data_IF_682443230121
#
_entry.id   IF_682443230121
#
_cell.length_a   1.000
_cell.length_b   1.000
_cell.length_c   1.000
_cell.angle_alpha   90.00
_cell.angle_beta   90.00
_cell.angle_gamma   90.00
#
_symmetry.space_group_name_H-M   'P 1'
#
loop_
_entity.id
_entity.type
_entity.pdbx_description
1 polymer ?
#
# COMPACT_ATOMS: atom_id res chain seq x y z
N UNK A 1 -19.92 -5.36 9.43
CA UNK A 1 -18.75 -5.14 10.48
C UNK A 1 -18.38 -3.79 10.49
N UNK A 2 -17.48 -3.42 11.12
CA UNK A 2 -16.66 -1.81 10.67
C UNK A 2 -15.58 -2.00 9.87
N UNK A 3 -15.18 -1.50 9.50
CA UNK A 3 -14.23 -2.08 8.75
C UNK A 3 -13.33 -0.75 8.68
N UNK A 4 -12.50 -0.54 8.97
CA UNK A 4 -10.94 0.75 8.90
C UNK A 4 -10.13 0.36 7.39
N UNK A 5 -9.99 1.10 6.72
CA UNK A 5 -9.15 1.15 5.52
C UNK A 5 -8.29 2.61 5.65
N UNK A 6 -7.13 2.73 6.31
CA UNK A 6 -5.83 3.45 6.43
C UNK A 6 -4.88 3.64 5.62
N UNK A 7 -4.86 4.47 4.99
CA UNK A 7 -4.04 4.46 3.62
C UNK A 7 -2.79 5.62 4.11
N UNK A 8 -2.05 5.66 2.81
CA UNK A 8 -0.47 7.07 3.11
C UNK A 8 -0.26 6.59 1.90
N UNK A 9 -0.45 7.51 1.41
CA UNK A 9 0.40 7.93 -0.52
C UNK A 9 0.59 9.36 -0.86
N UNK A 10 1.31 9.74 -1.78
CA UNK A 10 1.58 11.45 -1.95
C UNK A 10 1.24 11.25 -3.49
N UNK A 11 1.20 9.81 -4.19
CA UNK A 11 1.19 9.95 -5.51
C UNK A 11 -0.13 9.77 -5.84
N UNK A 12 -1.14 9.40 -4.73
CA UNK A 12 -2.45 9.28 -5.44
C UNK A 12 -3.26 7.40 -5.85
N UNK A 13 -2.01 6.91 -5.96
CA UNK A 13 -2.20 5.14 -6.24
C UNK A 13 -3.04 4.99 -4.90
N UNK A 14 -2.26 4.60 -3.88
CA UNK A 14 -2.97 4.38 -2.55
C UNK A 14 -3.90 4.73 -2.34
N UNK A 15 -4.45 5.98 -2.18
CA UNK A 15 -5.45 6.60 -2.39
C UNK A 15 -6.68 5.68 -3.32
N UNK A 16 -6.66 5.77 -4.92
CA UNK A 16 -7.36 5.91 -5.71
C UNK A 16 -7.47 3.82 -5.02
N UNK A 17 -6.09 3.01 -4.88
CA UNK A 17 -6.69 2.08 -3.89
C UNK A 17 -8.23 1.59 -2.87
N UNK A 18 -7.20 2.48 -2.16
CA UNK A 18 -8.54 2.52 -0.93
C UNK A 18 -9.96 2.94 -1.25
N UNK A 19 -9.93 4.17 -2.23
CA UNK A 19 -11.09 4.31 -2.70
C UNK A 19 -12.00 3.47 -2.96
N UNK A 20 -11.33 2.98 -4.29
CA UNK A 20 -12.19 1.43 -4.89
C UNK A 20 -12.19 0.43 -4.05
N UNK A 21 -11.56 0.06 -3.07
CA UNK A 21 -11.68 -1.36 -2.30
C UNK A 21 -12.99 -0.92 -1.28
N UNK A 22 -13.24 0.49 -0.79
CA UNK A 22 -13.98 1.34 0.17
C UNK A 22 -15.50 1.00 -0.76
N UNK A 23 -15.81 1.39 -2.02
CA UNK A 23 -16.91 0.84 -3.01
C UNK A 23 -16.71 0.13 -3.16
N UNK A 24 -16.01 -1.02 -3.06
CA UNK A 24 -16.35 -2.91 -3.76
C UNK A 24 -17.16 -3.20 -2.29
N UNK A 25 -16.97 -2.51 -1.11
CA UNK A 25 -17.33 -3.18 0.09
C UNK A 25 -18.58 -2.50 0.96
N UNK A 26 -19.96 -2.01 -0.16
CA UNK A 26 -20.70 -1.16 0.67
C UNK A 26 -21.52 -2.12 1.16
N UNK A 27 -21.63 -3.40 1.93
CA UNK A 27 -22.72 -4.09 3.03
C UNK A 27 -21.61 -3.90 4.58
N UNK A 28 -20.61 -3.07 4.39
CA UNK A 28 -19.69 -2.72 5.79
C UNK A 28 -19.81 -1.86 6.17
N UNK A 29 -19.63 -1.02 7.46
CA UNK A 29 -19.19 0.15 7.58
C UNK A 29 -18.14 0.31 7.16
N UNK A 30 -17.81 1.20 6.71
CA UNK A 30 -15.98 1.52 5.91
C UNK A 30 -16.14 2.90 6.29
N UNK A 31 -14.82 3.31 7.40
CA UNK A 31 -13.98 4.77 7.48
C UNK A 31 -12.94 4.27 6.47
N UNK A 32 -12.98 5.15 5.69
CA UNK A 32 -11.85 5.44 4.37
C UNK A 32 -11.01 6.55 5.33
N UNK A 33 -9.48 6.71 6.18
CA UNK A 33 -8.96 7.49 6.97
C UNK A 33 -7.32 7.63 5.95
N UNK A 34 -7.12 8.81 5.58
CA UNK A 34 -5.76 9.55 5.16
C UNK A 34 -5.13 9.42 6.52
N UNK A 35 -4.00 8.28 6.58
CA UNK A 35 -3.24 8.76 7.60
C UNK A 35 -2.04 9.74 7.89
N UNK A 36 -2.50 10.92 6.71
CA UNK A 36 -1.84 11.86 6.78
C UNK A 36 -2.59 13.06 7.51
N UNK A 37 -3.95 12.97 7.47
CA UNK A 37 -4.74 13.34 8.00
C UNK A 37 -5.11 13.19 9.31
N UNK A 38 -5.54 12.19 9.07
CA UNK A 38 -6.25 11.65 11.16
C UNK A 38 -5.34 9.78 11.17
N UNK A 39 -5.23 9.55 12.53
CA UNK A 39 -4.66 8.24 12.64
C UNK A 39 -5.89 7.63 13.53
N UNK A 40 -7.18 7.21 13.25
CA UNK A 40 -7.92 6.40 13.76
C UNK A 40 -7.35 5.02 14.46
N UNK A 41 -7.92 5.01 16.27
CA UNK A 41 -7.59 3.67 16.82
C UNK A 41 -8.30 2.67 16.27
N UNK A 42 -7.11 1.64 15.50
CA UNK A 42 -8.37 0.10 15.02
C UNK A 42 -8.97 -0.36 15.86
N UNK A 43 -8.30 -0.28 17.34
CA UNK A 43 -9.66 -1.20 18.46
C UNK A 43 -11.25 -0.73 18.60
N UNK A 44 -10.97 0.33 18.19
CA UNK A 44 -12.77 0.96 17.19
C UNK A 44 -13.27 0.26 16.12
N UNK A 45 -12.73 -0.92 15.32
CA UNK A 45 -13.04 -1.46 14.34
C UNK A 45 -12.83 -3.45 14.35
N UNK A 46 -13.78 -3.69 13.50
CA UNK A 46 -13.68 -5.11 13.63
C UNK A 46 -12.78 -6.06 12.46
N UNK A 47 -12.38 -4.65 11.47
CA UNK A 47 -11.18 -5.35 10.60
C UNK A 47 -10.37 -4.21 9.97
N UNK A 48 -9.31 -3.92 10.07
CA UNK A 48 -8.80 -3.39 9.41
C UNK A 48 -7.47 -3.57 8.17
N UNK A 49 -7.94 -2.80 6.77
CA UNK A 49 -6.73 -2.48 6.02
C UNK A 49 -5.91 -1.44 5.87
N UNK A 50 -4.40 -1.67 5.88
CA UNK A 50 -3.82 -0.78 6.11
C UNK A 50 -2.57 -0.91 5.30
N UNK A 51 -2.29 0.30 4.63
CA UNK A 51 -1.06 0.21 3.65
C UNK A 51 -0.54 1.59 3.19
N UNK A 52 0.22 1.61 2.13
CA UNK A 52 0.37 2.87 1.27
C UNK A 52 1.31 2.34 0.57
N UNK A 53 2.41 3.97 0.15
CA UNK A 53 2.69 3.67 -1.63
C UNK A 53 4.71 3.80 -0.24
N UNK A 54 5.34 2.95 -1.34
CA UNK A 54 6.49 3.52 -0.96
C UNK A 54 7.39 4.49 -2.13
N UNK A 55 7.93 5.26 -1.43
CA UNK A 55 8.70 6.22 -2.30
C UNK A 55 10.18 6.55 -1.41
N UNK A 56 11.11 6.81 -2.92
CA UNK A 56 12.02 6.47 -2.88
C UNK A 56 12.77 5.34 -1.15
N UNK A 57 12.18 4.51 -1.42
CA UNK A 57 12.91 3.41 -1.06
C UNK A 57 12.59 3.00 0.58
N UNK A 58 11.01 3.99 0.68
CA UNK A 58 10.47 3.69 1.94
C UNK A 58 9.52 3.86 2.16
N UNK A 59 8.75 2.94 2.97
CA UNK A 59 7.00 3.71 2.54
C UNK A 59 7.08 5.25 3.56
N UNK A 60 5.85 5.90 2.97
CA UNK A 60 5.38 7.35 3.35
C UNK A 60 5.35 7.64 4.86
N UNK A 61 5.77 8.93 5.54
CA UNK A 61 6.01 9.15 7.11
C UNK A 61 4.96 9.05 7.66
N UNK A 62 3.54 9.05 7.24
CA UNK A 62 2.47 8.73 8.25
C UNK A 62 1.87 7.70 8.36
N UNK A 63 2.34 6.96 7.34
CA UNK A 63 2.25 5.59 7.35
C UNK A 63 3.15 4.59 8.57
N UNK A 64 4.37 4.77 8.33
CA UNK A 64 5.43 4.95 9.43
C UNK A 64 5.16 4.88 11.18
N UNK A 65 3.77 6.05 11.08
CA UNK A 65 4.07 6.69 12.54
C UNK A 65 2.92 5.93 12.70
N UNK A 66 1.69 5.53 11.88
CA UNK A 66 0.58 4.59 12.24
C UNK A 66 0.92 3.56 12.93
N UNK A 67 1.98 2.52 12.28
CA UNK A 67 2.69 1.54 12.26
C UNK A 67 3.41 1.28 13.87
N UNK A 68 4.40 2.41 14.23
CA UNK A 68 4.84 2.24 15.87
C UNK A 68 3.46 2.78 16.13
N UNK A 69 2.72 3.73 16.14
CA UNK A 69 1.56 3.91 17.32
C UNK A 69 0.58 2.31 17.60
N UNK A 70 0.17 1.76 16.29
CA UNK A 70 -0.73 0.81 16.33
C UNK A 70 -0.33 -0.63 15.88
N UNK A 71 0.84 -0.61 15.50
CA UNK A 71 1.17 -2.10 15.09
C UNK A 71 0.95 -3.20 15.64
N UNK A 72 1.16 -2.89 17.10
CA UNK A 72 0.94 -4.01 17.98
C UNK A 72 -0.89 -4.28 18.11
N UNK A 73 -1.22 -3.15 18.25
CA UNK A 73 -3.02 -3.44 18.11
C UNK A 73 -3.49 -4.10 17.16
N UNK A 74 -3.03 -3.23 15.67
CA UNK A 74 -3.47 -4.41 14.66
C UNK A 74 -2.75 -5.70 14.26
N UNK A 75 -1.60 -6.35 15.07
CA UNK A 75 -1.52 -7.83 14.80
C UNK A 75 -2.37 -8.61 15.76
N UNK A 76 -2.74 -7.92 17.26
CA UNK A 76 -3.55 -8.32 17.48
C UNK A 76 -5.43 -8.63 17.29
N UNK A 77 -5.52 -8.05 16.13
CA UNK A 77 -6.72 -7.83 15.24
C UNK A 77 -6.53 -8.85 13.84
N UNK A 78 -8.11 -9.15 13.45
CA UNK A 78 -7.79 -9.69 11.98
C UNK A 78 -7.68 -8.32 10.98
N UNK A 79 -6.48 -8.45 10.60
CA UNK A 79 -6.53 -7.47 9.02
C UNK A 79 -5.69 -7.70 7.66
N UNK A 80 -5.30 -6.87 6.84
CA UNK A 80 -4.75 -7.05 5.80
C UNK A 80 -3.95 -5.65 5.64
N UNK A 81 -2.82 -6.07 5.24
CA UNK A 81 -1.71 -5.39 4.75
C UNK A 81 -1.85 -5.22 3.07
N UNK A 82 -1.57 -3.57 2.70
CA UNK A 82 -0.96 -3.88 1.33
C UNK A 82 -0.42 -2.37 1.00
N UNK A 83 0.63 -2.88 -0.28
CA UNK A 83 1.63 -1.79 -0.90
C UNK A 83 1.00 -1.47 -2.04
N UNK A 84 1.76 -0.10 -2.19
CA UNK A 84 1.79 0.56 -3.88
C UNK A 84 3.40 0.47 -4.20
N UNK A 85 3.88 0.01 -4.95
CA UNK A 85 5.39 0.71 -5.38
C UNK A 85 5.72 0.06 -7.12
N UNK A 86 6.43 0.83 -7.42
CA UNK A 86 6.64 0.98 -9.04
C UNK A 86 7.76 0.01 -9.19
N UNK A 87 8.36 -0.98 -8.49
CA UNK A 87 9.21 -1.86 -8.61
C UNK A 87 8.62 -3.53 -7.96
N UNK A 88 7.86 -4.32 -8.82
CA UNK A 88 7.46 -5.63 -8.15
C UNK A 88 8.53 -6.20 -7.67
N UNK A 89 9.72 -6.66 -7.92
CA UNK A 89 10.59 -7.42 -7.84
C UNK A 89 11.38 -7.16 -6.21
N UNK A 90 11.31 -5.80 -5.96
CA UNK A 90 11.78 -5.11 -4.95
C UNK A 90 10.69 -5.10 -3.52
N UNK A 91 9.44 -5.82 -3.76
CA UNK A 91 8.09 -5.63 -2.78
C UNK A 91 8.72 -6.92 -2.19
N UNK A 92 9.05 -8.00 -1.91
CA UNK A 92 9.00 -8.09 -0.67
C UNK A 92 10.28 -7.64 0.79
N UNK A 93 11.38 -7.25 -0.25
CA UNK A 93 12.30 -6.17 0.38
C UNK A 93 11.07 -4.96 0.92
N UNK A 94 10.88 -4.21 0.28
CA UNK A 94 9.52 -2.85 0.80
C UNK A 94 8.66 -3.61 2.19
N UNK A 95 7.81 -4.92 1.62
CA UNK A 95 6.84 -5.35 3.21
C UNK A 95 7.81 -5.72 4.21
N UNK A 96 9.26 -6.16 4.07
CA UNK A 96 9.96 -6.73 5.34
C UNK A 96 10.10 -4.98 5.87
N UNK A 97 10.61 -3.88 5.35
CA UNK A 97 11.15 -2.95 6.08
C UNK A 97 10.19 -1.64 6.61
N UNK A 98 9.03 -2.24 6.19
CA UNK A 98 7.57 -1.02 6.37
C UNK A 98 6.92 -2.05 7.34
N UNK A 99 6.65 -3.45 7.29
CA UNK A 99 5.39 -3.77 8.57
C UNK A 99 6.74 -4.33 9.34
N UNK A 100 5.95 -4.49 10.58
CA UNK A 100 7.08 -5.50 11.70
C UNK A 100 6.46 -6.95 11.19
N UNK A 101 7.31 -7.81 11.74
CA UNK A 101 7.64 -9.20 11.46
C UNK A 101 5.97 -9.52 11.90
N UNK A 102 5.65 -9.57 13.43
CA UNK A 102 4.34 -9.99 13.95
C UNK A 102 3.04 -9.64 13.33
N UNK A 103 3.66 -8.07 12.26
CA UNK A 103 1.89 -7.54 11.48
C UNK A 103 2.20 -8.19 10.35
N UNK A 104 2.90 -8.67 9.85
CA UNK A 104 3.16 -9.49 8.77
C UNK A 104 2.69 -10.94 9.14
N UNK A 105 2.79 -11.38 10.04
CA UNK A 105 3.02 -13.14 10.07
C UNK A 105 1.62 -13.10 10.29
N UNK A 106 0.72 -12.05 11.31
CA UNK A 106 -0.52 -12.50 11.60
C UNK A 106 -1.79 -11.60 10.66
N UNK A 107 -1.48 -11.10 9.62
CA UNK A 107 -2.05 -10.92 8.16
C UNK A 107 -2.45 -11.74 7.72
N UNK A 108 -4.22 -11.69 7.72
CA UNK A 108 -4.35 -12.66 6.66
C UNK A 108 -4.83 -12.35 5.07
N UNK A 109 -3.71 -11.34 4.52
CA UNK A 109 -3.74 -10.73 3.21
C UNK A 109 -2.72 -9.59 3.36
N UNK A 110 -1.58 -9.82 2.48
CA UNK A 110 -0.85 -9.09 1.92
C UNK A 110 -1.13 -8.83 0.67
N UNK A 111 -1.41 -8.11 0.35
CA UNK A 111 -1.80 -7.43 -1.32
C UNK A 111 -0.48 -6.16 -1.67
N UNK A 112 -0.52 -6.26 -2.94
CA UNK A 112 0.38 -5.07 -3.80
C UNK A 112 -0.53 -4.90 -4.87
N UNK A 113 -0.92 -3.47 -4.84
CA UNK A 113 -1.74 -3.01 -6.04
C UNK A 113 -1.02 -2.00 -7.17
N UNK A 114 0.39 -2.60 -7.50
CA UNK A 114 1.11 -1.68 -8.13
C UNK A 114 1.70 -0.70 -8.02
N UNK A 115 1.81 0.66 -9.07
CA UNK A 115 2.54 1.34 -8.32
C UNK A 115 2.48 2.35 -9.83
N UNK A 116 2.03 3.87 -10.27
CA UNK A 116 2.21 4.23 -11.09
C UNK A 116 3.17 5.61 -10.68
N UNK A 117 4.29 5.69 -11.59
CA UNK A 117 5.22 6.68 -11.28
C UNK A 117 4.94 7.85 -12.48
N UNK A 118 4.01 9.12 -11.59
CA UNK A 118 3.85 9.72 -12.29
C UNK A 118 4.97 11.03 -12.36
N UNK A 119 5.27 11.18 -13.75
CA UNK A 119 6.65 11.56 -14.20
C UNK A 119 6.26 13.05 -14.54
N UNK A 120 5.05 13.05 -14.48
CA UNK A 120 4.96 14.72 -15.08
C UNK A 120 4.46 15.90 -13.97
N UNK A 121 4.33 14.71 -12.50
CA UNK A 121 4.08 15.73 -10.93
C UNK A 121 5.97 16.03 -10.34
N UNK A 122 6.83 15.28 -11.20
CA UNK A 122 8.32 15.54 -10.29
C UNK A 122 9.18 16.30 -11.22
N UNK A 123 9.41 17.56 -11.03
CA UNK A 123 10.21 18.52 -10.99
C UNK A 123 11.48 18.68 -10.27
N UNK A 124 12.78 17.80 -10.14
CA UNK A 124 13.51 17.65 -9.60
C UNK A 124 13.95 15.97 -8.64
N UNK A 125 13.31 15.17 -9.51
CA UNK A 125 13.26 13.68 -9.43
C UNK A 125 13.97 13.20 -10.38
N UNK A 126 14.07 13.49 -11.57
CA UNK A 126 14.60 13.16 -13.12
C UNK A 126 15.80 12.98 -13.46
N UNK A 127 16.72 13.35 -12.31
CA UNK A 127 18.37 12.73 -12.26
C UNK A 127 18.36 11.04 -11.34
N UNK A 128 17.76 11.18 -10.12
CA UNK A 128 17.95 10.08 -9.52
C UNK A 128 16.65 9.02 -9.96
N UNK A 129 15.21 9.17 -11.02
CA UNK A 129 15.05 8.26 -11.26
C UNK A 129 15.58 7.72 -12.73
N UNK A 130 15.78 8.60 -13.19
CA UNK A 130 16.77 8.06 -14.77
C UNK A 130 18.06 7.11 -14.42
N UNK A 131 18.50 7.85 -13.41
CA UNK A 131 19.93 7.09 -12.87
C UNK A 131 19.46 5.80 -12.17
N UNK A 132 18.21 5.04 -11.73
CA UNK A 132 17.88 4.04 -11.09
C UNK A 132 17.07 3.51 -12.75
N UNK A 133 16.53 4.24 -13.58
CA UNK A 133 15.78 3.47 -14.73
C UNK A 133 16.88 3.10 -15.67
N UNK A 134 18.27 3.69 -15.67
CA UNK A 134 19.42 3.12 -16.32
C UNK A 134 20.00 1.90 -15.60
N UNK A 135 19.95 1.79 -14.29
CA UNK A 135 20.98 1.06 -13.48
C UNK A 135 19.86 -0.72 -14.01
N UNK A 136 18.19 -0.41 -14.10
CA UNK A 136 17.40 -1.15 -14.31
C UNK A 136 17.60 -1.63 -15.58
N UNK A 137 17.74 -1.05 -16.52
CA UNK A 137 17.87 -1.26 -18.05
C UNK A 137 19.06 -1.53 -18.09
N UNK A 138 20.24 -1.43 -17.47
CA UNK A 138 21.77 -2.69 -18.02
C UNK A 138 21.96 -4.00 -17.48
N UNK A 139 20.51 -4.30 -16.53
CA UNK A 139 20.41 -5.68 -16.56
C UNK A 139 19.24 -6.39 -17.26
N UNK A 140 18.41 -5.97 -18.34
CA UNK A 140 17.89 -6.69 -19.01
C UNK A 140 18.42 -6.65 -20.76
N UNK A 141 18.29 -7.16 -21.37
CA UNK A 141 19.01 -7.43 -22.55
C UNK A 141 17.98 -6.97 -23.36
N UNK A 142 16.74 -6.87 -23.12
CA UNK A 142 15.55 -7.04 -24.10
C UNK A 142 14.76 -5.70 -23.78
N UNK A 143 15.61 -4.81 -23.14
CA UNK A 143 14.82 -3.38 -24.35
C UNK A 143 13.36 -2.39 -23.34
N UNK A 144 12.88 -3.42 -22.72
CA UNK A 144 11.21 -2.31 -22.52
C UNK A 144 11.21 -2.78 -21.27
N UNK A 145 11.69 -1.55 -20.34
CA UNK A 145 10.85 -1.41 -18.81
C UNK A 145 9.34 -1.13 -18.74
N UNK A 146 8.89 -2.16 -19.04
CA UNK A 146 7.59 -2.29 -18.65
C UNK A 146 7.22 -2.46 -17.10
N UNK A 147 6.88 -0.78 -16.47
CA UNK A 147 6.59 -0.39 -15.26
C UNK A 147 5.25 -1.00 -14.66
N UNK A 148 5.05 -1.82 -13.84
CA UNK A 148 3.84 -2.05 -13.23
C UNK A 148 2.79 -0.97 -13.08
N UNK A 149 1.65 -0.62 -14.12
CA UNK A 149 0.98 0.43 -13.41
C UNK A 149 0.02 -0.34 -12.60
N UNK A 150 -0.89 0.58 -11.85
CA UNK A 150 -1.89 0.21 -10.96
C UNK A 150 -2.32 -0.93 -11.30
N UNK A 151 -2.90 -1.73 -10.37
CA UNK A 151 -3.35 -3.57 -10.51
C UNK A 151 -4.63 -3.28 -9.56
N UNK A 152 -5.72 -2.97 -10.29
CA UNK A 152 -7.26 -2.72 -10.06
C UNK A 152 -7.93 -4.16 -9.89
N UNK A 153 -7.36 -5.47 -10.47
CA UNK A 153 -7.66 -6.71 -10.22
C UNK A 153 -7.43 -7.27 -8.96
N UNK A 154 -6.41 -6.84 -8.18
CA UNK A 154 -5.65 -6.86 -7.05
C UNK A 154 -6.63 -6.42 -5.43
N UNK A 155 -7.10 -5.45 -6.28
CA UNK A 155 -8.19 -4.64 -5.12
C UNK A 155 -9.19 -5.48 -5.35
N UNK A 156 -10.06 -6.26 -6.26
CA UNK A 156 -11.32 -7.03 -6.60
C UNK A 156 -10.93 -7.91 -5.82
N UNK A 157 -9.83 -8.93 -5.60
CA UNK A 157 -9.29 -9.95 -5.07
C UNK A 157 -9.74 -9.79 -3.39
N UNK A 158 -9.04 -8.93 -3.05
CA UNK A 158 -8.84 -8.31 -1.69
C UNK A 158 -10.42 -8.57 -1.31
N UNK A 159 -11.62 -7.52 -2.27
CA UNK A 159 -12.66 -7.12 -1.66
C UNK A 159 -13.54 -8.37 -2.03
N UNK A 160 -13.26 -8.99 -3.09
CA UNK A 160 -14.06 -10.59 -2.94
C UNK A 160 -13.54 -11.31 -1.39
N UNK A 161 -12.34 -11.31 -0.68
CA UNK A 161 -12.37 -12.07 0.41
C UNK A 161 -12.65 -11.44 1.63
N UNK A 162 -12.99 -9.53 1.86
CA UNK A 162 -13.68 -9.44 2.59
C UNK A 162 -14.95 -9.60 2.37
N UNK A 163 -15.71 -9.42 1.52
CA UNK A 163 -17.20 -9.75 1.48
C UNK A 163 -18.00 -10.89 1.72
N UNK A 164 -16.48 -12.36 1.96
CA UNK A 164 -17.08 -13.51 3.11
C UNK A 164 -17.14 -12.97 4.21
N UNK A 165 -16.70 -12.16 4.70
CA UNK A 165 -16.70 -12.05 6.04
C UNK A 165 -17.90 -11.19 6.97
#
# INVERSE_FOLDING_TARGET
MKLLIAYAGKSGTAKKAAEELAAALPHHAVTLADLAVEQPDPAAFDYAVVGGSIRMGKAYRPLRRYLSAYGRALADMPHALFLCCAFPDQLEHYQAITFPAALRESAEHQMYFGGELDVSKQKGIDRLLTRMMRSAIQNDEDGELTLPGYLPEHVRLLSDALRKK
#
